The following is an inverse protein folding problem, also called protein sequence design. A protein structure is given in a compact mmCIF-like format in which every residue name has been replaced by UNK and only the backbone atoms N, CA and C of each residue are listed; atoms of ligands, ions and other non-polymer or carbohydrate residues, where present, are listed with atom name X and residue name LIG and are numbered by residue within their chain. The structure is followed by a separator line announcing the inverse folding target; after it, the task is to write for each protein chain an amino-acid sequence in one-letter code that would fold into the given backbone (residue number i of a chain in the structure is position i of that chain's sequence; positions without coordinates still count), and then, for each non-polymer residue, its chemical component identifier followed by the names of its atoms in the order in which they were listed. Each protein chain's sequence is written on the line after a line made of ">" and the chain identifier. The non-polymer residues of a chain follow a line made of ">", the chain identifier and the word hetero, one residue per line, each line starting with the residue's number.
data_IF_923775565941
#
_entry.id   IF_923775565941
#
_cell.length_a   1.000
_cell.length_b   1.000
_cell.length_c   1.000
_cell.angle_alpha   90.00
_cell.angle_beta   90.00
_cell.angle_gamma   90.00
#
_symmetry.space_group_name_H-M   'P 1'
#
loop_
_entity.id
_entity.type
_entity.pdbx_description
1 polymer ?
#
# COMPACT_ATOMS: atom_id res chain seq x y z
N UNK A 1 6.90 25.38 12.14
CA UNK A 1 6.67 26.38 11.11
C UNK A 1 6.79 27.85 11.17
N UNK A 2 6.74 27.95 12.73
CA UNK A 2 7.15 29.78 13.07
C UNK A 2 8.19 29.84 13.10
N UNK A 3 9.24 29.16 13.16
CA UNK A 3 10.64 29.45 13.85
C UNK A 3 11.72 29.86 12.60
N UNK A 4 11.19 30.05 10.98
CA UNK A 4 12.20 29.91 10.18
C UNK A 4 13.13 29.01 10.00
N UNK A 5 13.21 28.00 10.65
CA UNK A 5 14.63 27.45 10.94
C UNK A 5 14.30 25.98 10.14
N UNK A 6 15.36 25.27 9.19
CA UNK A 6 15.47 24.45 8.30
C UNK A 6 15.81 23.11 9.44
N UNK A 7 14.96 22.27 9.41
CA UNK A 7 15.04 20.73 10.39
C UNK A 7 15.28 19.54 10.09
N UNK A 8 16.20 19.15 10.07
CA UNK A 8 16.86 17.54 9.40
C UNK A 8 15.87 16.53 10.26
N UNK A 9 15.17 15.78 10.03
CA UNK A 9 15.10 14.49 11.13
C UNK A 9 14.64 13.00 10.31
N UNK A 10 15.52 12.41 11.08
CA UNK A 10 15.98 11.45 10.44
C UNK A 10 14.95 9.97 11.99
N UNK A 11 14.08 9.32 10.83
CA UNK A 11 13.19 8.83 10.94
C UNK A 11 13.08 7.01 10.85
N UNK A 12 12.49 6.34 11.35
CA UNK A 12 11.83 4.85 10.99
C UNK A 12 10.20 4.71 10.63
N UNK A 13 9.70 5.95 11.40
CA UNK A 13 8.48 5.93 11.59
C UNK A 13 7.71 6.65 10.44
N UNK A 14 6.65 5.86 9.78
CA UNK A 14 6.04 6.40 8.60
C UNK A 14 5.02 7.42 9.24
N UNK A 15 4.67 7.31 10.10
CA UNK A 15 3.12 8.07 10.69
C UNK A 15 3.88 9.39 11.08
N UNK A 16 5.15 9.79 11.72
CA UNK A 16 6.02 10.86 12.20
C UNK A 16 6.64 11.62 10.09
N UNK A 17 6.64 10.98 9.66
CA UNK A 17 7.51 11.37 8.49
C UNK A 17 5.96 12.27 7.72
N UNK A 18 4.73 11.52 7.51
CA UNK A 18 3.68 12.23 6.61
C UNK A 18 3.23 13.29 7.91
N UNK A 19 3.27 13.54 9.04
CA UNK A 19 2.79 14.29 9.80
C UNK A 19 3.59 15.87 9.97
N UNK A 20 5.28 15.81 10.03
CA UNK A 20 5.66 16.65 10.41
C UNK A 20 6.28 17.39 9.22
N UNK A 21 6.62 16.50 8.29
CA UNK A 21 7.78 16.72 7.15
C UNK A 21 7.03 18.00 6.07
N UNK A 22 8.16 18.76 5.76
CA UNK A 22 7.35 19.35 4.26
C UNK A 22 8.00 18.61 3.04
N UNK A 23 9.17 17.91 3.41
CA UNK A 23 9.91 17.04 2.10
C UNK A 23 10.35 15.84 3.07
N UNK A 24 10.47 14.89 1.88
CA UNK A 24 10.82 13.49 2.89
C UNK A 24 11.88 13.11 1.39
N UNK A 25 12.84 12.57 2.27
CA UNK A 25 14.13 11.78 1.84
C UNK A 25 14.36 10.33 1.91
N UNK A 26 14.39 9.67 1.23
CA UNK A 26 14.50 8.24 1.26
C UNK A 26 15.84 7.60 0.59
N UNK A 27 16.30 7.02 1.49
CA UNK A 27 17.90 6.86 0.81
C UNK A 27 17.93 4.79 1.11
N UNK A 28 18.71 4.23 0.38
CA UNK A 28 18.79 3.23 0.13
C UNK A 28 20.31 2.59 -0.14
N UNK A 29 21.17 2.57 1.13
CA UNK A 29 22.26 1.91 0.66
C UNK A 29 23.14 3.04 0.95
N UNK A 30 23.02 3.93 1.41
CA UNK A 30 23.80 5.37 1.43
C UNK A 30 23.25 6.03 0.15
N UNK A 31 22.73 5.62 -1.30
CA UNK A 31 21.93 6.06 -2.16
C UNK A 31 20.77 6.74 -2.07
N UNK A 32 20.81 8.34 -2.37
CA UNK A 32 19.05 8.85 -2.07
C UNK A 32 18.14 8.26 -3.51
N UNK A 33 17.17 7.99 -3.19
CA UNK A 33 16.56 7.08 -4.14
C UNK A 33 15.46 7.83 -4.75
N UNK A 34 14.70 9.04 -3.80
CA UNK A 34 13.61 9.80 -4.27
C UNK A 34 13.70 10.88 -3.43
N UNK A 35 13.45 11.58 -3.45
CA UNK A 35 13.28 13.52 -2.62
C UNK A 35 11.89 14.14 -3.01
N UNK A 36 11.01 14.26 -2.30
CA UNK A 36 9.72 14.91 -2.72
C UNK A 36 8.99 15.40 -1.69
N UNK A 37 7.86 15.88 -1.70
CA UNK A 37 6.61 16.34 -1.02
C UNK A 37 5.97 14.93 -0.50
N UNK A 38 5.59 14.84 0.87
CA UNK A 38 4.78 13.94 1.35
C UNK A 38 3.19 13.33 0.44
N UNK A 39 2.56 13.80 0.10
CA UNK A 39 1.89 13.53 -1.27
C UNK A 39 2.08 12.36 -2.54
N UNK A 40 3.39 13.37 -3.24
CA UNK A 40 3.56 12.77 -4.40
C UNK A 40 4.80 11.46 -3.90
N UNK A 41 5.21 11.88 -2.80
CA UNK A 41 6.24 10.50 -2.43
C UNK A 41 5.61 9.41 -2.64
N UNK A 42 4.10 9.20 -1.42
CA UNK A 42 3.08 8.51 -1.36
C UNK A 42 2.60 7.80 -2.65
N UNK A 43 1.79 8.56 -3.54
CA UNK A 43 1.17 8.67 -4.57
C UNK A 43 1.92 8.21 -6.04
N UNK A 44 3.14 8.66 -5.97
CA UNK A 44 3.82 8.57 -7.19
C UNK A 44 5.40 8.46 -6.89
N UNK A 45 5.67 6.89 -5.84
CA UNK A 45 6.71 6.21 -5.95
C UNK A 45 7.69 6.15 -6.82
N UNK A 46 8.56 6.44 -7.07
CA UNK A 46 9.75 6.20 -8.59
C UNK A 46 9.92 4.71 -8.54
N UNK A 47 10.72 3.84 -7.99
CA UNK A 47 10.71 2.45 -7.51
C UNK A 47 9.77 2.17 -6.58
N UNK A 48 9.56 0.47 -6.59
CA UNK A 48 9.00 -0.57 -5.82
C UNK A 48 9.49 -0.28 -4.31
N UNK A 49 10.93 -0.17 -3.93
CA UNK A 49 11.70 0.04 -2.82
C UNK A 49 11.15 1.70 -1.86
N UNK A 50 11.12 2.83 -2.98
CA UNK A 50 10.30 3.30 -2.16
C UNK A 50 9.05 3.34 -1.71
N UNK A 51 8.42 3.12 -2.95
CA UNK A 51 6.50 2.24 -2.20
C UNK A 51 6.25 1.38 -1.00
N UNK A 52 7.31 0.63 -0.57
CA UNK A 52 7.45 -0.53 0.16
C UNK A 52 7.88 0.22 1.45
N UNK A 53 8.56 1.03 1.14
CA UNK A 53 9.43 1.79 2.81
C UNK A 53 8.31 2.97 3.17
N UNK A 54 7.14 3.34 2.47
CA UNK A 54 6.38 4.08 2.80
C UNK A 54 4.47 3.44 3.00
N UNK A 55 4.64 2.24 3.05
CA UNK A 55 3.63 1.45 3.14
C UNK A 55 3.42 0.16 2.91
N UNK A 56 2.66 -0.43 3.22
CA UNK A 56 1.90 -1.93 2.70
C UNK A 56 1.50 -1.75 1.03
N UNK A 57 1.74 -2.76 0.21
CA UNK A 57 1.31 -3.31 -1.26
C UNK A 57 0.82 -4.51 -1.44
N UNK A 58 -0.19 -4.63 -2.16
CA UNK A 58 -1.06 -5.92 -2.40
C UNK A 58 -0.39 -5.67 -4.18
N UNK A 59 0.08 -7.19 -4.32
CA UNK A 59 0.29 -7.89 -5.42
C UNK A 59 -0.69 -7.87 -6.57
N UNK A 60 -0.50 -7.91 -7.29
CA UNK A 60 -1.60 -8.38 -8.84
C UNK A 60 -0.76 -8.66 -10.07
N UNK A 61 -0.61 -9.81 -10.69
CA UNK A 61 0.16 -10.15 -11.65
C UNK A 61 -0.87 -11.04 -12.75
N UNK A 62 -0.77 -9.91 -13.56
CA UNK A 62 -1.74 -9.61 -15.24
C UNK A 62 -0.62 -9.74 -16.25
N UNK A 63 -1.10 -10.78 -16.96
CA UNK A 63 0.16 -10.60 -18.89
C UNK A 63 1.14 -10.75 -18.50
N UNK A 64 1.96 -11.30 -17.72
CA UNK A 64 3.48 -11.34 -17.40
C UNK A 64 3.64 -9.76 -16.93
N UNK A 65 3.27 -8.85 -16.27
CA UNK A 65 3.39 -7.76 -15.59
C UNK A 65 2.71 -8.02 -14.34
N UNK A 66 3.36 -6.88 -13.38
CA UNK A 66 2.88 -7.28 -11.87
C UNK A 66 2.82 -5.71 -11.42
N UNK A 67 1.44 -5.87 -10.78
CA UNK A 67 0.88 -4.46 -10.74
C UNK A 67 0.76 -4.19 -8.99
N UNK A 68 0.94 -3.43 -8.34
CA UNK A 68 1.03 -3.10 -6.69
C UNK A 68 -0.29 -2.05 -6.65
N UNK A 69 -1.36 -2.21 -5.42
CA UNK A 69 -2.32 -1.62 -5.35
C UNK A 69 -1.96 -1.39 -3.64
N UNK A 70 -2.18 -0.30 -2.95
CA UNK A 70 -2.39 -0.35 -1.41
C UNK A 70 -3.68 -0.27 -1.32
N UNK A 71 -3.54 -1.47 0.22
CA UNK A 71 -4.45 -1.50 1.02
C UNK A 71 -5.64 -0.84 0.93
N UNK A 72 -5.92 0.55 1.20
CA UNK A 72 -6.75 1.59 1.07
C UNK A 72 -7.46 2.06 0.09
N UNK A 73 -7.05 1.41 -1.19
CA UNK A 73 -7.45 1.57 -2.47
C UNK A 73 -8.13 0.48 -2.79
N UNK A 74 -8.41 -0.52 -2.09
CA UNK A 74 -8.79 -1.90 -2.26
C UNK A 74 -10.88 -1.27 -1.65
N UNK A 75 -11.42 -2.12 -2.58
CA UNK A 75 -12.73 -2.20 -1.91
C UNK A 75 -13.89 -3.02 -2.40
N UNK A 76 -14.18 -3.68 -1.68
CA UNK A 76 -15.49 -4.65 -2.05
C UNK A 76 -16.56 -4.02 -3.22
N UNK A 77 -16.95 -5.00 -4.73
CA UNK A 77 -17.63 -4.63 -5.43
C UNK A 77 -18.30 -5.63 -5.06
N UNK A 78 -19.68 -4.85 -5.95
CA UNK A 78 -20.69 -5.39 -5.88
C UNK A 78 -21.32 -6.54 -7.19
N UNK A 79 -20.39 -5.93 -8.40
CA UNK A 79 -20.80 -6.73 -10.09
C UNK A 79 -20.08 -7.19 -10.79
N UNK A 80 -18.31 -6.53 -10.11
CA UNK A 80 -17.34 -6.64 -11.14
C UNK A 80 -16.41 -6.94 -10.03
N UNK A 81 -15.14 -7.68 -11.21
CA UNK A 81 -13.83 -7.13 -9.83
C UNK A 81 -12.90 -8.68 -9.98
N UNK A 82 -12.32 -8.64 -9.00
CA UNK A 82 -11.19 -9.86 -8.85
C UNK A 82 -12.38 -10.66 -7.62
N UNK A 83 -12.33 -12.23 -8.26
CA UNK A 83 -12.83 -13.25 -7.17
C UNK A 83 -11.85 -13.23 -6.52
N UNK A 84 -12.17 -12.92 -5.07
CA UNK A 84 -11.41 -13.15 -3.84
C UNK A 84 -12.33 -13.92 -2.55
N UNK A 85 -11.84 -15.02 -2.11
CA UNK A 85 -11.58 -15.86 -0.90
C UNK A 85 -11.45 -15.34 0.74
N UNK A 86 -12.50 -14.83 1.39
CA UNK A 86 -12.46 -14.11 2.71
C UNK A 86 -11.37 -15.31 3.48
N UNK A 87 -10.31 -14.95 3.84
CA UNK A 87 -9.76 -15.97 4.96
C UNK A 87 -9.33 -15.42 6.51
N UNK A 88 -9.29 -13.88 6.30
CA UNK A 88 -9.46 -13.27 7.66
C UNK A 88 -10.20 -12.12 7.49
N UNK A 89 -10.80 -12.30 8.94
CA UNK A 89 -11.67 -10.40 9.06
C UNK A 89 -11.27 -10.66 10.89
N UNK A 90 -10.73 -9.20 11.24
CA UNK A 90 -10.45 -8.83 12.52
C UNK A 90 -11.03 -6.99 12.55
N UNK A 91 -11.52 -7.12 13.54
CA UNK A 91 -11.02 -5.69 14.18
C UNK A 91 -10.03 -4.99 14.21
N UNK A 92 -10.11 -3.94 13.99
CA UNK A 92 -8.92 -3.14 13.90
C UNK A 92 -9.05 -1.50 14.65
N UNK A 93 -10.17 -1.04 15.69
CA UNK A 93 -10.36 -0.05 15.94
C UNK A 93 -11.94 0.78 15.18
N UNK A 94 -11.68 1.33 14.05
CA UNK A 94 -13.11 1.80 13.45
C UNK A 94 -12.95 0.81 12.36
N UNK A 95 -12.36 0.15 11.54
CA UNK A 95 -12.77 -0.39 10.77
C UNK A 95 -12.40 -2.51 10.90
N UNK A 96 -12.75 -3.04 9.74
CA UNK A 96 -11.63 -4.29 9.99
C UNK A 96 -10.54 -4.85 8.67
N UNK A 97 -9.55 -5.09 9.16
CA UNK A 97 -8.64 -5.42 8.45
C UNK A 97 -9.39 -6.78 7.56
N UNK A 98 -9.59 -7.05 6.38
CA UNK A 98 -9.85 -8.23 5.85
C UNK A 98 -8.47 -9.14 5.21
N UNK A 99 -8.31 -10.11 5.10
CA UNK A 99 -7.02 -10.92 4.39
C UNK A 99 -8.05 -12.17 3.57
N UNK A 100 -7.50 -11.68 2.25
CA UNK A 100 -8.30 -12.21 0.74
C UNK A 100 -7.47 -13.09 0.23
N UNK A 101 -7.74 -14.49 -0.66
CA UNK A 101 -6.89 -15.08 -1.50
C UNK A 101 -7.26 -14.78 -2.80
N UNK A 102 -6.26 -13.93 -3.81
CA UNK A 102 -6.90 -13.65 -5.20
C UNK A 102 -6.10 -14.32 -6.11
N UNK A 103 -5.87 -15.15 -7.03
CA UNK A 103 -5.17 -15.77 -7.92
C UNK A 103 -3.90 -16.18 -7.16
N UNK A 104 -4.13 -16.63 -6.21
CA UNK A 104 -2.95 -17.53 -5.25
C UNK A 104 -2.01 -16.39 -4.18
N UNK A 105 -2.50 -15.30 -4.76
CA UNK A 105 -1.81 -13.72 -3.61
C UNK A 105 -2.51 -13.72 -2.51
N UNK A 106 -1.93 -13.10 -1.46
CA UNK A 106 -2.49 -12.85 -0.51
C UNK A 106 -2.92 -11.68 -0.09
N UNK A 107 -4.22 -11.43 -0.57
CA UNK A 107 -4.49 -9.42 -0.47
C UNK A 107 -4.79 -9.11 0.97
N UNK A 108 -4.75 -8.06 1.07
CA UNK A 108 -5.28 -7.62 2.95
C UNK A 108 -6.17 -6.02 2.08
N UNK A 109 -7.04 -5.58 3.14
CA UNK A 109 -7.67 -4.46 2.25
C UNK A 109 -8.28 -4.10 3.68
N UNK A 110 -9.15 -2.48 4.13
CA UNK A 110 -9.80 -2.19 5.54
C UNK A 110 -11.27 -2.49 4.37
N UNK A 111 -12.43 -2.53 5.61
CA UNK A 111 -13.67 -2.95 5.07
C UNK A 111 -14.40 -1.81 6.45
N UNK A 112 -15.80 -1.17 5.90
CA UNK A 112 -16.34 -1.09 7.53
C UNK A 112 -17.09 -1.69 8.63
N UNK A 113 -17.35 -2.82 7.81
CA UNK A 113 -18.02 -4.31 8.26
C UNK A 113 -17.32 -5.58 8.58
N UNK A 114 -17.23 -6.50 8.94
CA UNK A 114 -16.52 -7.95 8.94
C UNK A 114 -17.36 -8.46 7.91
N UNK A 115 -16.59 -9.58 7.19
CA UNK A 115 -17.08 -10.01 6.11
C UNK A 115 -16.57 -11.77 6.79
N UNK A 116 -17.52 -12.56 6.28
CA UNK A 116 -17.39 -14.31 6.68
C UNK A 116 -16.47 -14.88 5.70
N UNK A 117 -15.23 -15.16 6.91
CA UNK A 117 -14.67 -15.94 6.62
C UNK A 117 -14.95 -16.97 5.97
N UNK A 118 -14.22 -17.59 4.51
CA UNK A 118 -14.86 -18.91 4.13
C UNK A 118 -15.74 -18.21 2.76
N UNK A 119 -16.25 -17.02 2.76
CA UNK A 119 -17.35 -16.19 2.03
C UNK A 119 -16.23 -15.57 0.54
N UNK A 120 -17.10 -15.98 -0.64
CA UNK A 120 -16.59 -15.61 -1.95
C UNK A 120 -17.23 -14.11 -1.86
N UNK A 121 -16.47 -13.30 -2.46
CA UNK A 121 -16.78 -11.58 -2.66
C UNK A 121 -15.85 -11.25 -3.70
N UNK A 122 -16.01 -9.96 -4.36
CA UNK A 122 -15.39 -9.18 -5.68
C UNK A 122 -14.98 -8.16 -5.26
N UNK A 123 -13.53 -8.18 -5.64
CA UNK A 123 -12.87 -6.73 -4.82
C UNK A 123 -12.49 -5.91 -6.27
N UNK A 124 -12.06 -4.63 -5.98
CA UNK A 124 -12.04 -3.88 -6.93
C UNK A 124 -11.14 -2.74 -7.09
N UNK A 125 -10.42 -2.14 -7.52
CA UNK A 125 -9.83 -0.53 -7.76
C UNK A 125 -9.60 0.53 -8.61
N UNK A 126 -9.55 1.51 -8.02
CA UNK A 126 -9.68 2.67 -9.17
C UNK A 126 -8.33 2.08 -10.24
N UNK A 127 -8.03 2.40 -11.28
CA UNK A 127 -6.64 2.19 -12.02
C UNK A 127 -5.66 3.54 -12.45
N UNK A 128 -6.26 4.34 -11.78
CA UNK A 128 -5.25 5.59 -11.47
C UNK A 128 -4.76 5.08 -10.00
N UNK A 129 -4.92 4.54 -9.31
CA UNK A 129 -4.45 4.04 -7.83
C UNK A 129 -3.55 2.49 -7.78
N UNK A 130 -3.14 1.87 -9.23
CA UNK A 130 -2.30 0.97 -9.49
C UNK A 130 -1.09 1.35 -9.72
N UNK A 131 -0.24 1.06 -9.12
CA UNK A 131 1.47 0.95 -9.53
C UNK A 131 1.88 0.10 -9.61
N UNK A 132 2.81 0.66 -11.07
CA UNK A 132 3.49 0.32 -11.87
C UNK A 132 5.04 -0.04 -12.16
N UNK A 133 5.97 -0.97 -11.76
CA UNK A 133 7.54 -0.59 -11.64
C UNK A 133 8.37 -1.85 -12.48
N UNK A 134 9.75 -1.11 -13.11
CA UNK A 134 10.27 -1.92 -13.85
C UNK A 134 10.82 -3.05 -12.94
N UNK A 135 11.02 -3.14 -11.85
CA UNK A 135 11.25 -4.11 -10.84
C UNK A 135 10.40 -4.58 -10.05
N UNK A 136 10.61 -6.11 -9.55
CA UNK A 136 9.51 -6.61 -8.73
C UNK A 136 9.57 -6.31 -7.22
N UNK A 137 8.84 -6.13 -6.77
CA UNK A 137 8.98 -5.76 -5.31
C UNK A 137 9.33 -6.64 -4.37
N UNK A 138 10.49 -6.52 -3.59
CA UNK A 138 10.52 -7.67 -2.50
C UNK A 138 9.37 -7.72 -1.32
N UNK A 139 8.71 -8.63 -2.00
CA UNK A 139 7.54 -8.66 -1.08
C UNK A 139 7.80 -9.43 0.13
N UNK A 140 7.82 -8.60 1.39
CA UNK A 140 8.25 -8.98 2.54
C UNK A 140 6.98 -9.27 3.05
N UNK A 141 5.99 -9.66 2.85
CA UNK A 141 4.76 -10.57 3.30
C UNK A 141 4.79 -12.48 2.76
N UNK A 142 5.38 -13.06 2.76
CA UNK A 142 5.52 -14.50 3.30
C UNK A 142 5.44 -14.65 4.87
N UNK A 143 4.04 -14.75 5.67
CA UNK A 143 3.45 -15.60 6.27
C UNK A 143 2.80 -15.13 7.11
#
# INVERSE_FOLDING_TARGET
>A
KESGITTIFVTHDISDTFNISDRILIFKAGVLQQFDEPVKMYCSPVNCYCAEVLGDLNQLNLKNKTYYIRPENIFVSRKSGYKASVVKSQFFGKEYEIRAIVNDFSWYFFNDKPLKVGSTIYLDFDQKDVLEFDSSCSTFFTN
#
